data_IF_342621706126
#
_entry.id   IF_342621706126
#
_cell.length_a   1.000
_cell.length_b   1.000
_cell.length_c   1.000
_cell.angle_alpha   90.00
_cell.angle_beta   90.00
_cell.angle_gamma   90.00
#
_symmetry.space_group_name_H-M   'P 1'
#
loop_
_entity.id
_entity.type
_entity.pdbx_description
1 polymer ?
#
# COMPACT_ATOMS: atom_id res chain seq x y z
N UNK A 1 -25.81 -7.34 12.58
CA UNK A 1 -24.59 -7.36 11.50
C UNK A 1 -23.76 -7.11 12.37
N UNK A 2 -22.14 -8.53 12.40
CA UNK A 2 -21.02 -7.24 13.02
C UNK A 2 -20.24 -6.99 12.21
N UNK A 3 -19.74 -6.10 12.59
CA UNK A 3 -18.27 -5.52 11.63
C UNK A 3 -17.03 -5.23 13.03
N UNK A 4 -16.03 -5.00 12.29
CA UNK A 4 -15.06 -4.81 13.05
C UNK A 4 -14.65 -3.50 12.31
N UNK A 5 -13.51 -2.64 12.69
CA UNK A 5 -12.46 -1.54 12.35
C UNK A 5 -11.52 -1.62 13.26
N UNK A 6 -10.31 -2.18 12.55
CA UNK A 6 -8.70 -2.45 13.26
C UNK A 6 -7.82 -1.63 12.45
N UNK A 7 -7.24 -0.42 13.35
CA UNK A 7 -6.50 0.34 13.01
C UNK A 7 -4.48 -0.62 12.58
N UNK A 8 -4.38 -0.55 11.82
CA UNK A 8 -2.84 -0.83 11.57
C UNK A 8 -2.50 -0.05 11.16
N UNK A 9 -2.33 1.56 11.30
CA UNK A 9 -1.55 2.46 11.25
C UNK A 9 -2.18 3.92 10.90
N UNK A 10 -1.46 4.97 11.41
CA UNK A 10 -2.16 6.33 11.42
C UNK A 10 -3.22 7.06 12.48
N UNK A 11 -3.24 5.83 13.62
CA UNK A 11 -4.62 5.82 14.85
C UNK A 11 -3.26 6.85 16.02
N UNK A 12 -1.95 6.67 16.19
CA UNK A 12 -1.24 7.19 17.23
C UNK A 12 -0.16 8.04 16.63
N UNK A 13 -0.01 7.69 15.28
CA UNK A 13 1.30 8.54 14.59
C UNK A 13 0.88 9.23 12.91
N UNK A 14 1.54 10.11 12.91
CA UNK A 14 1.25 11.40 11.30
C UNK A 14 2.23 10.05 10.41
N UNK A 15 1.35 9.32 9.80
CA UNK A 15 1.19 8.41 8.40
C UNK A 15 1.19 7.07 8.55
N UNK A 16 1.36 6.75 7.47
CA UNK A 16 1.10 4.22 7.18
C UNK A 16 -0.35 4.51 7.25
N UNK A 17 -1.11 5.50 7.10
CA UNK A 17 -2.08 5.35 7.47
C UNK A 17 -2.70 4.06 6.19
N UNK A 18 -3.86 3.03 7.32
CA UNK A 18 -4.17 1.27 6.83
C UNK A 18 -4.95 1.35 7.80
N UNK A 19 -6.17 0.64 7.43
CA UNK A 19 -7.28 -0.05 8.09
C UNK A 19 -7.89 -0.75 7.59
N UNK A 20 -8.21 -2.22 8.21
CA UNK A 20 -8.60 -3.31 8.07
C UNK A 20 -10.10 -3.41 8.88
N UNK A 21 -11.10 -3.05 7.46
CA UNK A 21 -12.58 -3.15 7.58
C UNK A 21 -13.05 -4.48 7.41
N UNK A 22 -13.39 -4.98 8.87
CA UNK A 22 -14.36 -6.40 8.47
C UNK A 22 -16.06 -6.07 8.29
N UNK A 23 -16.60 -6.58 7.06
CA UNK A 23 -18.04 -6.68 7.11
C UNK A 23 -18.55 -7.78 6.82
N UNK A 24 -19.13 -8.48 8.18
CA UNK A 24 -19.60 -9.53 7.81
C UNK A 24 -18.46 -10.65 7.74
N UNK A 25 -17.25 -10.30 8.28
CA UNK A 25 -16.30 -11.62 7.83
C UNK A 25 -15.54 -11.40 6.39
N UNK A 26 -15.77 -10.28 5.66
CA UNK A 26 -15.22 -9.76 4.52
C UNK A 26 -14.10 -8.68 5.04
N UNK A 27 -13.07 -9.13 4.96
CA UNK A 27 -11.56 -8.38 4.63
C UNK A 27 -11.60 -7.70 3.82
N UNK A 28 -12.10 -6.10 4.15
CA UNK A 28 -11.55 -4.94 3.24
C UNK A 28 -10.80 -3.78 4.07
N UNK A 29 -9.27 -3.45 3.15
CA UNK A 29 -8.50 -2.71 3.93
C UNK A 29 -8.45 -1.14 2.82
N UNK A 30 -8.66 -0.19 3.41
CA UNK A 30 -8.23 1.05 3.57
C UNK A 30 -7.10 2.17 3.81
N UNK A 31 -6.65 2.51 2.62
CA UNK A 31 -5.32 3.23 2.52
C UNK A 31 -4.73 1.92 2.54
N UNK A 32 -3.20 2.31 2.13
CA UNK A 32 -1.75 1.65 2.18
C UNK A 32 -0.93 2.84 2.29
N UNK A 33 -0.67 3.18 3.12
CA UNK A 33 0.59 4.42 3.37
C UNK A 33 1.99 3.85 3.41
N UNK A 34 2.96 5.08 3.82
CA UNK A 34 4.00 4.55 4.43
C UNK A 34 4.38 5.61 5.70
N UNK A 35 4.80 5.59 6.54
CA UNK A 35 5.13 6.51 7.50
C UNK A 35 6.75 7.33 7.03
N UNK A 36 6.40 8.52 7.04
CA UNK A 36 7.20 9.65 6.22
C UNK A 36 8.47 9.92 6.79
N UNK A 37 8.66 9.59 8.09
CA UNK A 37 9.77 9.33 9.12
C UNK A 37 10.76 8.36 9.57
N UNK A 38 9.99 7.25 9.00
CA UNK A 38 10.32 5.84 9.23
C UNK A 38 10.93 5.16 7.66
N UNK A 39 12.22 4.10 7.75
CA UNK A 39 12.42 3.26 6.57
C UNK A 39 12.49 2.00 6.80
N UNK A 40 12.65 1.13 5.67
CA UNK A 40 12.20 -0.16 5.31
C UNK A 40 11.10 -0.51 6.39
N UNK A 41 10.90 -1.66 6.93
CA UNK A 41 9.84 -2.69 7.62
C UNK A 41 9.18 -1.82 8.44
N UNK A 42 9.49 -0.58 9.22
CA UNK A 42 9.23 0.33 10.46
C UNK A 42 8.14 0.86 9.53
N UNK A 43 8.52 1.47 8.35
CA UNK A 43 7.76 2.45 7.97
C UNK A 43 6.08 1.95 7.22
N UNK A 44 6.36 0.54 7.37
CA UNK A 44 4.92 0.03 6.87
C UNK A 44 3.57 0.01 8.00
N UNK A 45 2.60 -0.36 7.69
CA UNK A 45 1.29 -0.21 8.26
C UNK A 45 1.37 -1.68 9.02
N UNK A 46 0.93 -2.26 10.30
CA UNK A 46 0.87 -3.74 10.77
C UNK A 46 0.12 -4.54 10.27
N UNK A 47 0.65 -4.82 8.99
CA UNK A 47 -0.27 -5.77 8.14
C UNK A 47 0.05 -7.38 8.65
N UNK A 48 0.45 -7.46 9.46
CA UNK A 48 0.66 -9.11 10.11
C UNK A 48 -0.60 -9.31 11.00
N UNK A 49 -1.61 -8.34 11.41
CA UNK A 49 -2.93 -8.42 11.57
C UNK A 49 -3.82 -9.16 10.03
N UNK A 50 -3.68 -8.98 9.38
CA UNK A 50 -4.12 -9.45 7.87
C UNK A 50 -4.05 -10.75 8.18
N UNK A 51 -5.42 -11.68 8.97
CA UNK A 51 -5.20 -13.07 8.58
C UNK A 51 -5.19 -13.59 7.08
N UNK A 52 -6.48 -13.39 6.29
CA UNK A 52 -6.39 -13.61 5.20
C UNK A 52 -6.68 -12.93 3.93
N UNK A 53 -6.98 -13.77 2.74
CA UNK A 53 -6.72 -12.58 1.64
C UNK A 53 -7.82 -11.25 2.00
N UNK A 54 -7.35 -10.39 1.14
CA UNK A 54 -8.35 -9.23 0.79
C UNK A 54 -9.30 -9.69 0.13
N UNK A 55 -10.64 -9.36 0.20
CA UNK A 55 -11.24 -9.15 -0.81
C UNK A 55 -11.39 -7.70 -1.67
N UNK A 56 -11.17 -6.59 -1.11
CA UNK A 56 -10.81 -5.11 -2.11
C UNK A 56 -9.77 -4.39 -1.27
N UNK A 57 -8.70 -3.51 -1.81
CA UNK A 57 -8.21 -2.28 -0.98
C UNK A 57 -8.83 -1.28 -1.94
N UNK A 58 -9.53 -0.15 -0.75
CA UNK A 58 -9.95 1.44 -1.56
C UNK A 58 -8.70 2.57 -0.87
N UNK A 59 -8.54 3.34 -1.91
CA UNK A 59 -7.69 4.56 -1.11
C UNK A 59 -8.35 5.26 -1.82
N UNK A 60 -7.80 6.14 -0.44
CA UNK A 60 -9.04 7.52 -0.63
C UNK A 60 -8.09 8.67 -1.40
N UNK A 61 -7.14 9.18 -1.43
CA UNK A 61 -6.83 10.13 -2.41
C UNK A 61 -4.39 9.23 -2.39
N UNK A 62 -4.26 10.04 -3.09
CA UNK A 62 -2.57 9.87 -3.48
C UNK A 62 -1.37 10.24 -2.96
N UNK A 63 -1.67 10.55 -1.92
CA UNK A 63 -0.39 10.82 -0.48
C UNK A 63 0.38 9.76 -0.52
N UNK A 64 1.64 9.91 -0.05
CA UNK A 64 2.37 8.45 -0.09
C UNK A 64 1.76 7.92 1.29
N UNK A 65 1.77 8.75 2.64
CA UNK A 65 1.11 8.64 3.49
C UNK A 65 -0.41 7.77 3.76
N UNK A 66 -1.11 7.64 2.09
CA UNK A 66 -1.64 6.56 2.09
C UNK A 66 -1.67 5.55 1.00
N UNK A 67 -0.67 5.83 0.12
CA UNK A 67 -0.47 4.63 -1.00
C UNK A 67 1.07 4.14 -1.06
N UNK A 68 1.70 4.95 -0.40
CA UNK A 68 3.36 4.42 -0.06
C UNK A 68 3.48 3.01 -0.23
N UNK A 69 2.83 2.18 0.51
CA UNK A 69 2.76 0.31 1.00
C UNK A 69 1.90 -0.27 0.02
N UNK A 70 1.34 0.50 -1.11
CA UNK A 70 -0.07 -0.43 -1.87
C UNK A 70 0.95 -1.24 -2.44
N UNK A 71 2.57 -1.22 -3.39
CA UNK A 71 2.98 -1.94 -4.05
C UNK A 71 2.98 -3.51 -3.41
N UNK A 72 3.22 -3.17 -1.80
CA UNK A 72 3.59 -4.18 -0.71
C UNK A 72 2.13 -5.46 -0.35
N UNK A 73 1.24 -4.23 -0.43
CA UNK A 73 0.02 -5.52 0.52
C UNK A 73 -0.09 -6.03 -0.68
N UNK A 74 -0.66 -5.28 -2.15
CA UNK A 74 -0.98 -5.94 -3.45
C UNK A 74 0.14 -6.98 -3.74
N UNK A 75 1.38 -7.15 -3.43
CA UNK A 75 2.37 -8.14 -3.47
C UNK A 75 1.68 -9.44 -2.22
N UNK A 76 1.43 -9.18 -1.15
CA UNK A 76 0.97 -9.68 -0.06
C UNK A 76 -0.58 -10.62 -0.62
N UNK A 77 -1.05 -9.34 -1.31
CA UNK A 77 -2.91 -10.35 -1.42
C UNK A 77 -2.99 -9.61 -3.30
N UNK A 78 -2.28 -10.47 -3.62
CA UNK A 78 -2.24 -10.72 -5.43
C UNK A 78 -3.70 -10.42 -5.91
N UNK A 79 -4.69 -11.24 -5.30
CA UNK A 79 -5.82 -11.16 -5.76
C UNK A 79 -6.93 -9.76 -5.13
N UNK A 80 -6.99 -9.63 -4.72
CA UNK A 80 -7.72 -7.97 -3.87
C UNK A 80 -7.52 -7.09 -5.65
N UNK A 81 -8.65 -6.53 -6.04
CA UNK A 81 -8.70 -5.26 -6.46
C UNK A 81 -8.62 -4.16 -5.71
N UNK A 82 -8.06 -3.16 -6.26
CA UNK A 82 -7.67 -2.25 -5.87
C UNK A 82 -8.74 -1.11 -6.03
N UNK A 83 -9.06 -0.53 -5.44
CA UNK A 83 -10.23 0.76 -6.04
C UNK A 83 -9.92 2.09 -5.67
N UNK A 84 -9.90 2.85 -6.26
CA UNK A 84 -9.92 4.00 -6.77
C UNK A 84 -10.08 5.27 -7.39
N UNK A 85 -10.55 6.34 -7.14
CA UNK A 85 -11.06 7.70 -8.35
C UNK A 85 -10.37 7.62 -9.42
N UNK A 86 -10.63 7.94 -10.64
CA UNK A 86 -9.75 7.89 -11.79
C UNK A 86 -8.38 9.21 -11.46
N UNK A 87 -8.89 10.31 -10.67
CA UNK A 87 -7.71 11.00 -10.48
C UNK A 87 -6.86 10.89 -9.36
N UNK A 88 -7.26 9.64 -8.36
CA UNK A 88 -6.07 9.41 -7.26
C UNK A 88 -5.44 8.07 -8.20
N UNK A 89 -6.17 7.34 -8.74
CA UNK A 89 -5.39 6.00 -9.79
C UNK A 89 -4.41 6.98 -10.27
N UNK A 90 -4.28 8.00 -11.16
CA UNK A 90 -3.63 8.60 -11.96
C UNK A 90 -2.13 9.51 -11.38
N UNK A 91 -2.82 10.20 -10.14
CA UNK A 91 -1.46 10.85 -9.49
C UNK A 91 -0.51 9.56 -8.25
N UNK A 92 -1.64 8.25 -8.27
CA UNK A 92 -0.64 7.49 -7.02
C UNK A 92 0.24 6.74 -8.06
N UNK A 93 0.01 6.08 -9.11
CA UNK A 93 0.63 5.91 -10.22
C UNK A 93 1.91 6.23 -10.25
N UNK A 94 2.01 7.75 -10.35
CA UNK A 94 3.12 8.57 -10.60
C UNK A 94 4.19 8.72 -9.13
N UNK A 95 3.39 9.08 -8.17
CA UNK A 95 3.95 8.94 -6.58
C UNK A 95 4.73 7.86 -6.13
N UNK A 96 4.13 6.62 -6.59
CA UNK A 96 4.93 5.35 -6.54
C UNK A 96 6.08 4.99 -7.49
N UNK A 97 6.08 5.30 -8.55
CA UNK A 97 7.11 5.86 -9.60
C UNK A 97 7.96 6.31 -8.97
N UNK A 98 8.08 7.51 -8.23
CA UNK A 98 9.01 8.34 -7.98
C UNK A 98 9.67 8.21 -6.61
N UNK A 99 8.86 7.30 -5.88
CA UNK A 99 9.45 6.48 -4.11
C UNK A 99 10.63 5.38 -4.82
N UNK A 100 10.35 4.44 -5.55
CA UNK A 100 10.73 3.98 -6.41
C UNK A 100 12.48 4.42 -6.49
N UNK A 101 12.38 5.46 -7.45
CA UNK A 101 13.16 5.76 -8.08
C UNK A 101 14.24 7.01 -6.85
N UNK A 102 13.53 7.09 -6.27
CA UNK A 102 14.50 7.81 -4.97
C UNK A 102 14.73 6.99 -3.96
N UNK A 103 13.90 5.72 -3.51
CA UNK A 103 14.33 4.70 -2.73
C UNK A 103 15.98 4.49 -3.19
N UNK A 104 16.01 3.96 -4.72
CA UNK A 104 17.17 3.18 -5.54
C UNK A 104 18.31 4.35 -4.85
N UNK A 105 18.08 5.74 -5.03
CA UNK A 105 18.97 6.59 -4.58
C UNK A 105 19.79 6.47 -3.77
N UNK A 106 19.65 6.01 -2.61
CA UNK A 106 20.03 6.08 -1.20
C UNK A 106 20.39 4.86 -0.70
N UNK A 107 20.28 3.68 -1.84
CA UNK A 107 20.51 2.72 -1.63
C UNK A 107 21.67 1.67 -2.25
N UNK A 108 23.02 2.80 -2.13
CA UNK A 108 24.51 2.26 -2.17
C UNK A 108 24.58 1.66 -0.64
N UNK A 109 24.24 0.51 -0.54
CA UNK A 109 24.72 -0.60 -0.13
C UNK A 109 24.24 -2.43 -0.39
N UNK A 110 25.48 -2.69 -0.73
CA UNK A 110 25.32 -3.65 -0.65
C UNK A 110 24.15 -5.08 -1.30
N UNK A 111 22.88 -4.93 -1.91
CA UNK A 111 22.36 -6.38 -2.44
C UNK A 111 21.79 -6.08 -3.68
N UNK A 112 22.34 -7.07 -4.90
CA UNK A 112 22.12 -7.76 -6.13
C UNK A 112 20.31 -7.90 -5.91
N UNK A 113 19.76 -6.85 -6.66
CA UNK A 113 18.37 -7.00 -7.04
C UNK A 113 18.68 -7.28 -8.17
N UNK A 114 17.47 -8.82 -8.65
CA UNK A 114 17.86 -8.98 -9.93
C UNK A 114 16.54 -8.37 -11.04
N UNK A 115 16.92 -8.60 -12.31
CA UNK A 115 16.27 -8.53 -13.46
C UNK A 115 15.42 -7.24 -13.25
N UNK A 116 15.12 -6.12 -13.85
CA UNK A 116 14.68 -5.25 -14.46
C UNK A 116 13.93 -5.35 -15.51
N UNK A 117 12.95 -5.87 -15.78
CA UNK A 117 11.88 -5.74 -16.66
C UNK A 117 11.18 -4.32 -17.02
N UNK A 118 11.88 -4.16 -18.76
CA UNK A 118 11.46 -3.14 -19.43
C UNK A 118 10.03 -3.02 -19.67
N UNK A 119 9.52 -2.87 -18.80
CA UNK A 119 7.56 -2.45 -19.05
C UNK A 119 7.05 -1.81 -18.19
N UNK A 120 7.52 -1.13 -17.43
CA UNK A 120 6.90 -0.33 -15.87
C UNK A 120 5.31 -0.15 -16.06
N UNK A 121 4.61 -0.93 -16.49
CA UNK A 121 3.15 -1.24 -16.23
C UNK A 121 2.85 -2.19 -15.25
N UNK A 122 2.99 -1.74 -13.65
CA UNK A 122 2.28 -2.52 -13.01
C UNK A 122 0.78 -2.09 -12.68
N UNK A 123 0.12 -3.64 -13.49
CA UNK A 123 -1.40 -2.69 -13.59
C UNK A 123 -1.81 -3.02 -12.19
N UNK A 124 -1.89 -2.15 -10.94
CA UNK A 124 -1.97 -2.19 -9.82
C UNK A 124 -3.71 -2.34 -9.57
N UNK A 125 -4.26 -1.18 -10.53
CA UNK A 125 -5.79 -1.10 -10.31
C UNK A 125 -6.40 -1.75 -11.44
N UNK A 126 -6.90 -2.98 -11.10
CA UNK A 126 -7.55 -3.77 -11.83
C UNK A 126 -8.86 -3.35 -12.23
N UNK A 127 -9.71 -3.09 -13.67
CA UNK A 127 -10.88 -3.03 -13.51
C UNK A 127 -11.79 -3.57 -13.13
#
# INVERSE_FOLDING_TARGET
MAWTFTVLGGGQEIGANSYLLSLSGVPLLLDAGLHPKKFGLESLPDYDWIERELEAIFITHAHLDHVGSLPVINHRHPQAPIFATLPTKDIALRMLHNTVTDASQYGHGDEHLPGRERDGRVSLFRP
#
